data_IF_609298037755
#
_entry.id   IF_609298037755
#
_cell.length_a   1.000
_cell.length_b   1.000
_cell.length_c   1.000
_cell.angle_alpha   90.00
_cell.angle_beta   90.00
_cell.angle_gamma   90.00
#
_symmetry.space_group_name_H-M   'P 1'
#
loop_
_entity.id
_entity.type
_entity.pdbx_description
1 polymer ?
#
# COMPACT_ATOMS: atom_id res chain seq x y z
N UNK A 1 -9.07 36.82 -23.80
CA UNK A 1 -7.52 36.17 -24.30
C UNK A 1 -6.61 37.28 -24.56
N UNK A 2 -6.19 37.59 -23.20
CA UNK A 2 -5.50 39.05 -23.00
C UNK A 2 -3.78 39.15 -23.56
N UNK A 3 -3.47 37.55 -23.07
CA UNK A 3 -2.13 37.61 -22.75
C UNK A 3 -0.97 37.17 -23.92
N UNK A 4 -1.60 36.84 -24.99
CA UNK A 4 -0.47 36.31 -26.24
C UNK A 4 0.08 34.76 -25.90
N UNK A 5 -0.82 34.34 -25.15
CA UNK A 5 0.10 33.15 -24.83
C UNK A 5 -0.66 32.11 -26.05
N UNK A 6 0.37 31.48 -26.05
CA UNK A 6 -0.31 30.42 -27.36
C UNK A 6 -1.33 29.13 -26.79
N UNK A 7 -1.82 28.61 -27.07
CA UNK A 7 -3.00 27.34 -26.38
C UNK A 7 -2.29 26.61 -25.47
N UNK A 8 -1.00 26.41 -26.06
CA UNK A 8 0.18 25.41 -25.63
C UNK A 8 0.62 25.98 -24.50
N UNK A 9 1.37 27.04 -24.15
CA UNK A 9 2.08 27.89 -23.05
C UNK A 9 0.93 27.62 -22.49
N UNK A 10 -0.19 27.98 -22.16
CA UNK A 10 -1.25 28.36 -21.03
C UNK A 10 -1.14 27.18 -20.69
N UNK A 11 -1.51 26.19 -21.01
CA UNK A 11 -1.46 24.51 -20.29
C UNK A 11 -0.52 24.31 -19.51
N UNK A 12 0.89 24.19 -20.18
CA UNK A 12 1.92 24.21 -19.57
C UNK A 12 2.47 24.92 -18.63
N UNK A 13 1.95 26.00 -18.57
CA UNK A 13 2.44 27.03 -17.17
C UNK A 13 1.13 27.46 -16.56
N UNK A 14 0.33 27.55 -16.63
CA UNK A 14 -0.84 27.65 -15.63
C UNK A 14 -1.76 26.28 -15.38
N UNK A 15 -2.18 25.86 -16.32
CA UNK A 15 -2.88 24.42 -16.25
C UNK A 15 -2.49 23.34 -15.55
N UNK A 16 -1.08 22.95 -16.15
CA UNK A 16 -0.53 21.83 -15.54
C UNK A 16 -0.19 21.74 -14.21
N UNK A 17 0.63 23.05 -13.58
CA UNK A 17 1.42 22.95 -12.39
C UNK A 17 -0.02 23.91 -11.06
N UNK A 18 -0.89 23.78 -11.58
CA UNK A 18 -2.38 24.13 -10.59
C UNK A 18 -2.70 22.75 -10.56
N UNK A 19 -3.24 22.21 -11.37
CA UNK A 19 -3.57 20.83 -11.68
C UNK A 19 -2.81 20.01 -10.58
N UNK A 20 -1.64 20.04 -10.68
CA UNK A 20 -0.64 18.99 -9.88
C UNK A 20 -0.73 19.42 -8.28
N UNK A 21 -0.63 20.53 -8.40
CA UNK A 21 -1.20 21.00 -7.21
C UNK A 21 -1.95 20.80 -5.98
N UNK A 22 -3.51 20.84 -6.91
CA UNK A 22 -4.29 20.55 -6.52
C UNK A 22 -4.96 18.91 -6.37
N UNK A 23 -4.38 18.13 -7.34
CA UNK A 23 -4.09 16.66 -7.51
C UNK A 23 -3.38 15.93 -6.05
N UNK A 24 -2.13 16.48 -6.20
CA UNK A 24 -1.30 16.24 -4.92
C UNK A 24 -1.55 15.73 -4.08
N UNK A 25 -2.32 16.76 -3.34
CA UNK A 25 -3.28 16.60 -1.63
C UNK A 25 -3.98 15.54 -1.83
N UNK A 26 -5.39 15.73 -2.27
CA UNK A 26 -5.91 13.98 -2.45
C UNK A 26 -5.10 12.40 -2.64
N UNK A 27 -4.23 12.72 -3.31
CA UNK A 27 -3.19 11.78 -4.29
C UNK A 27 -2.54 10.89 -2.67
N UNK A 28 -1.63 11.79 -2.57
CA UNK A 28 -1.13 12.03 -1.12
C UNK A 28 -1.93 11.15 0.27
N UNK A 29 -2.94 11.71 -0.06
CA UNK A 29 -3.58 11.32 1.63
C UNK A 29 -4.36 10.04 1.18
N UNK A 30 -4.74 9.46 -0.08
CA UNK A 30 -5.20 8.64 -0.52
C UNK A 30 -4.16 7.21 -0.01
N UNK A 31 -3.06 7.77 -0.51
CA UNK A 31 -2.06 6.65 -0.34
C UNK A 31 -1.84 6.79 0.99
N UNK A 32 -1.52 7.34 2.33
CA UNK A 32 -1.89 6.69 2.91
C UNK A 32 -2.87 5.96 4.06
N UNK A 33 -3.91 6.14 3.77
CA UNK A 33 -5.39 5.38 3.72
C UNK A 33 -5.14 4.17 3.78
N UNK A 34 -4.62 3.80 2.67
CA UNK A 34 -4.57 2.65 2.06
C UNK A 34 -3.39 2.17 2.16
N UNK A 35 -2.64 2.64 2.75
CA UNK A 35 -1.16 1.98 3.83
C UNK A 35 -1.80 1.69 5.16
N UNK A 36 -2.40 2.40 5.23
CA UNK A 36 -3.19 1.92 6.68
C UNK A 36 -4.00 0.91 6.66
N UNK A 37 -5.04 0.95 5.95
CA UNK A 37 -5.58 -0.28 6.02
C UNK A 37 -5.06 -1.70 5.69
N UNK A 38 -4.21 -1.20 4.83
CA UNK A 38 -3.37 -2.83 4.24
C UNK A 38 -2.84 -3.04 5.35
N UNK A 39 -2.14 -2.15 5.89
CA UNK A 39 -1.13 -2.73 7.31
C UNK A 39 -1.76 -3.13 8.44
N UNK A 40 -3.10 -2.49 8.94
CA UNK A 40 -4.11 -3.20 9.86
C UNK A 40 -4.90 -4.26 9.74
N UNK A 41 -5.16 -4.34 8.40
CA UNK A 41 -5.88 -5.69 7.77
C UNK A 41 -4.77 -6.81 8.15
N UNK A 42 -3.64 -6.67 7.68
CA UNK A 42 -2.39 -7.78 8.10
C UNK A 42 -2.04 -8.00 9.27
N UNK A 43 -1.66 -6.95 9.91
CA UNK A 43 -1.65 -7.54 11.51
C UNK A 43 -2.08 -8.19 11.90
N UNK A 44 -3.88 -7.49 11.91
CA UNK A 44 -5.08 -8.69 12.87
C UNK A 44 -4.74 -10.07 12.25
N UNK A 45 -4.88 -10.14 10.75
CA UNK A 45 -4.51 -11.65 9.96
C UNK A 45 -3.76 -12.43 11.24
N UNK A 46 -2.36 -11.88 10.97
CA UNK A 46 -1.41 -12.38 11.97
C UNK A 46 -1.40 -12.75 12.89
N UNK A 47 -1.85 -12.08 13.91
CA UNK A 47 -2.25 -12.36 15.23
C UNK A 47 -3.39 -13.19 15.27
N UNK A 48 -4.15 -13.45 14.10
CA UNK A 48 -5.52 -14.51 14.43
C UNK A 48 -4.72 -16.11 14.29
N UNK A 49 -3.98 -15.66 13.16
CA UNK A 49 -3.64 -16.61 12.53
C UNK A 49 -1.99 -17.75 13.58
N UNK A 50 -1.40 -16.71 14.45
CA UNK A 50 -0.64 -17.07 15.11
C UNK A 50 -1.36 -17.61 16.45
N UNK A 51 -2.35 -17.07 17.10
CA UNK A 51 -3.43 -17.46 17.78
C UNK A 51 -4.18 -19.43 17.73
N UNK A 52 -4.72 -19.31 16.21
CA UNK A 52 -5.12 -20.06 15.80
C UNK A 52 -4.12 -21.17 15.58
N UNK A 53 -2.49 -20.93 15.50
CA UNK A 53 -1.89 -22.11 15.05
C UNK A 53 -1.11 -22.24 16.06
N UNK A 54 -0.98 -22.06 17.66
CA UNK A 54 -0.44 -22.09 19.48
C UNK A 54 -1.55 -23.42 19.14
N UNK A 55 -2.39 -23.05 19.19
CA UNK A 55 -3.65 -24.29 19.46
C UNK A 55 -4.02 -25.42 18.68
N UNK A 56 -3.90 -25.04 17.56
CA UNK A 56 -3.66 -26.53 17.04
C UNK A 56 -2.47 -27.15 16.72
N UNK A 57 -1.30 -26.71 17.32
CA UNK A 57 0.20 -26.94 17.46
C UNK A 57 -0.27 -27.91 19.21
N UNK A 58 -1.07 -27.06 19.94
CA UNK A 58 -1.08 -27.56 21.30
C UNK A 58 -2.16 -29.50 20.93
N UNK A 59 -3.21 -29.12 20.00
CA UNK A 59 -3.65 -30.02 20.06
C UNK A 59 -3.03 -31.65 18.98
N UNK A 60 -2.47 -31.27 18.19
CA UNK A 60 -1.91 -31.67 16.85
C UNK A 60 -0.57 -32.68 17.58
N UNK A 61 0.68 -31.56 18.25
CA UNK A 61 2.05 -31.80 17.88
C UNK A 61 2.62 -31.66 16.69
N UNK A 62 1.89 -31.23 15.66
CA UNK A 62 2.48 -31.19 14.39
C UNK A 62 2.96 -29.81 14.24
N UNK A 63 3.72 -29.23 15.04
CA UNK A 63 4.76 -28.43 14.79
C UNK A 63 5.21 -27.98 13.82
N UNK A 64 5.92 -29.02 13.19
CA UNK A 64 6.73 -28.55 12.02
C UNK A 64 5.69 -27.92 10.49
N UNK A 65 4.74 -28.42 10.64
CA UNK A 65 3.88 -28.21 9.44
C UNK A 65 3.09 -26.56 9.45
N UNK A 66 2.90 -26.70 10.96
CA UNK A 66 2.66 -24.92 11.48
C UNK A 66 2.89 -24.04 11.01
N UNK A 67 4.37 -24.46 12.00
CA UNK A 67 5.58 -23.25 11.97
C UNK A 67 5.96 -23.31 10.12
N UNK A 68 6.03 -23.93 9.51
CA UNK A 68 6.05 -23.90 7.53
C UNK A 68 4.87 -22.49 7.43
N UNK A 69 3.83 -22.85 7.57
CA UNK A 69 2.29 -22.12 7.11
C UNK A 69 2.41 -21.26 7.67
N UNK A 70 3.06 -20.73 8.82
CA UNK A 70 2.96 -19.40 9.54
C UNK A 70 4.10 -18.23 8.65
N UNK A 71 5.30 -19.30 8.48
CA UNK A 71 6.09 -18.78 7.42
C UNK A 71 6.21 -18.21 6.01
N UNK A 72 5.49 -19.10 5.41
CA UNK A 72 4.77 -18.75 4.36
C UNK A 72 3.93 -17.45 4.03
N UNK A 73 3.06 -17.68 4.70
CA UNK A 73 2.06 -16.31 5.20
C UNK A 73 2.93 -14.90 5.58
N UNK A 74 4.14 -15.37 6.58
CA UNK A 74 4.56 -14.12 6.93
C UNK A 74 6.15 -13.43 5.16
N UNK A 75 5.68 -14.61 4.71
CA UNK A 75 6.39 -14.15 3.51
C UNK A 75 5.77 -13.43 2.40
N UNK A 76 4.54 -14.20 2.37
CA UNK A 76 3.45 -13.66 1.83
C UNK A 76 2.72 -12.31 1.93
N UNK A 77 2.74 -11.70 2.89
CA UNK A 77 2.36 -10.38 3.63
C UNK A 77 4.08 -9.56 3.35
N UNK A 78 5.20 -10.01 3.53
CA UNK A 78 6.20 -9.06 3.12
C UNK A 78 5.91 -8.53 1.73
N UNK A 79 5.99 -9.97 1.14
CA UNK A 79 6.48 -9.56 -0.39
C UNK A 79 4.77 -8.77 -0.87
N UNK A 80 3.38 -8.87 -0.21
CA UNK A 80 2.60 -8.17 -0.42
C UNK A 80 2.61 -6.45 0.27
N UNK A 81 3.31 -6.08 1.11
CA UNK A 81 3.84 -5.01 1.76
C UNK A 81 4.83 -4.28 0.95
N UNK A 82 5.54 -4.65 0.27
CA UNK A 82 6.65 -4.38 -0.36
C UNK A 82 6.42 -4.27 -2.23
N UNK A 83 5.05 -5.27 -2.57
CA UNK A 83 4.17 -4.09 -3.63
C UNK A 83 3.45 -2.95 -3.38
N UNK A 84 3.13 -3.02 -2.27
CA UNK A 84 2.33 -1.88 -2.10
C UNK A 84 2.64 -0.61 -2.16
N UNK A 85 4.07 -0.74 -1.06
CA UNK A 85 5.44 0.56 -0.97
C UNK A 85 5.47 1.08 -2.62
N UNK A 86 6.02 -0.27 -3.22
CA UNK A 86 6.47 -0.04 -4.65
C UNK A 86 5.76 0.69 -5.58
N UNK A 87 3.96 0.09 -5.87
CA UNK A 87 2.85 0.82 -6.16
C UNK A 87 2.66 2.28 -5.53
N UNK A 88 3.24 2.61 -4.34
CA UNK A 88 3.30 3.78 -3.80
C UNK A 88 4.35 4.60 -4.55
N UNK A 89 5.60 3.97 -4.64
CA UNK A 89 6.25 4.92 -4.62
C UNK A 89 6.40 5.21 -6.17
N UNK A 90 5.86 4.25 -7.07
CA UNK A 90 5.58 4.76 -8.43
C UNK A 90 4.28 5.79 -8.79
N UNK A 91 3.09 5.71 -7.85
CA UNK A 91 2.21 6.77 -8.09
C UNK A 91 2.95 8.39 -7.20
N UNK A 92 3.78 8.22 -6.56
CA UNK A 92 4.48 9.80 -6.02
C UNK A 92 5.90 9.91 -6.97
N UNK A 93 6.12 9.29 -8.01
CA UNK A 93 6.92 10.05 -8.77
C UNK A 93 6.83 10.09 -10.10
N UNK A 94 5.24 9.29 -10.32
CA UNK A 94 4.60 10.20 -11.64
C UNK A 94 3.56 11.61 -11.42
#
# INVERSE_FOLDING_TARGET
>A
SSLGLSRFQSYRHIILPQALRQMIPPLTNQGISLVKDSALVSTIAIYDLTMQGQQIVAETFLAFEIWFTVAAIYLAVTLLLSLLVRSLEYRLTV
#
